data_IF_271471696352
#
_entry.id   IF_271471696352
#
_cell.length_a   1.000
_cell.length_b   1.000
_cell.length_c   1.000
_cell.angle_alpha   90.00
_cell.angle_beta   90.00
_cell.angle_gamma   90.00
#
_symmetry.space_group_name_H-M   'P 1'
#
loop_
_entity.id
_entity.type
_entity.pdbx_description
1 polymer ?
#
# COMPACT_ATOMS: atom_id res chain seq x y z
N UNK A 1 -2.23 -14.53 25.88
CA UNK A 1 -1.78 -13.09 26.71
C UNK A 1 -0.23 -12.77 26.18
N UNK A 2 -0.13 -11.61 26.23
CA UNK A 2 0.96 -10.50 25.59
C UNK A 2 2.23 -10.97 26.58
N UNK A 3 3.50 -11.30 25.63
CA UNK A 3 4.61 -11.18 27.03
C UNK A 3 5.48 -10.41 25.63
N UNK A 4 5.87 -8.78 26.64
CA UNK A 4 7.02 -7.75 26.24
C UNK A 4 7.94 -8.48 25.71
N UNK A 5 9.15 -9.29 26.61
CA UNK A 5 9.93 -9.86 26.25
C UNK A 5 10.28 -10.70 24.73
N UNK A 6 9.23 -10.96 24.16
CA UNK A 6 9.14 -11.46 22.74
C UNK A 6 8.75 -10.12 21.78
N UNK A 7 8.66 -8.87 22.35
CA UNK A 7 8.64 -8.11 20.95
C UNK A 7 9.66 -7.85 19.61
N UNK A 8 9.43 -7.83 18.58
CA UNK A 8 10.36 -7.52 17.74
C UNK A 8 10.77 -6.60 17.34
N UNK A 9 10.10 -5.49 17.17
CA UNK A 9 10.09 -4.21 17.05
C UNK A 9 8.99 -3.01 17.94
N UNK A 10 9.44 -1.86 18.25
CA UNK A 10 8.88 -0.78 18.25
C UNK A 10 8.55 0.03 17.35
N UNK A 11 6.88 0.03 17.67
CA UNK A 11 6.90 1.59 16.54
C UNK A 11 6.44 2.74 17.21
N UNK A 12 6.95 3.69 16.37
CA UNK A 12 6.89 5.33 17.29
C UNK A 12 6.42 6.24 16.47
N UNK A 13 5.56 5.60 15.54
CA UNK A 13 4.57 6.11 14.80
C UNK A 13 4.51 6.42 13.62
N UNK A 14 3.51 7.40 12.45
CA UNK A 14 3.45 6.72 11.08
C UNK A 14 3.48 8.08 10.67
N UNK A 15 3.81 8.74 9.09
CA UNK A 15 3.29 9.79 8.49
C UNK A 15 2.76 9.64 7.31
N UNK A 16 1.71 10.25 6.81
CA UNK A 16 0.56 10.04 5.58
C UNK A 16 1.58 10.45 4.37
N UNK A 17 1.35 10.03 3.23
CA UNK A 17 1.26 10.42 1.87
C UNK A 17 0.18 11.25 1.92
N UNK A 18 0.32 12.22 0.68
CA UNK A 18 -0.86 13.16 0.31
C UNK A 18 -1.61 12.36 -0.27
N UNK A 19 -2.88 12.21 -0.09
CA UNK A 19 -3.85 11.30 -0.93
C UNK A 19 -3.55 11.81 -2.40
N UNK A 20 -3.39 10.79 -3.41
CA UNK A 20 -3.79 11.06 -4.90
C UNK A 20 -2.42 11.82 -5.04
N UNK A 21 -1.19 11.84 -4.68
CA UNK A 21 -0.17 12.50 -4.92
C UNK A 21 0.89 11.41 -4.95
N UNK A 22 1.20 11.02 -6.20
CA UNK A 22 1.90 9.94 -7.07
C UNK A 22 3.42 10.10 -6.73
N UNK A 23 3.82 12.05 -6.81
CA UNK A 23 5.18 11.91 -7.29
C UNK A 23 5.54 12.31 -5.89
N UNK A 24 4.72 12.78 -4.82
CA UNK A 24 5.14 12.27 -3.06
C UNK A 24 5.49 10.65 -3.33
N UNK A 25 4.66 10.18 -3.47
CA UNK A 25 4.55 7.91 -2.93
C UNK A 25 5.92 7.96 -3.72
N UNK A 26 6.39 8.38 -4.99
CA UNK A 26 7.47 7.78 -5.42
C UNK A 26 8.62 8.32 -4.34
N UNK A 27 8.60 9.58 -4.56
CA UNK A 27 9.31 10.17 -3.64
C UNK A 27 9.60 9.48 -2.22
N UNK A 28 8.71 8.88 -1.12
CA UNK A 28 8.40 8.64 0.03
C UNK A 28 9.18 6.81 -0.31
N UNK A 29 8.55 6.27 -1.57
CA UNK A 29 9.37 4.92 -1.77
C UNK A 29 11.06 4.62 -1.89
N UNK A 30 11.46 5.94 -2.71
CA UNK A 30 13.07 5.82 -2.72
C UNK A 30 14.03 6.39 -1.56
N UNK A 31 13.07 7.42 -0.65
CA UNK A 31 13.93 8.34 0.51
C UNK A 31 13.66 7.44 1.87
N UNK A 32 12.20 7.14 1.87
CA UNK A 32 11.77 6.48 3.48
C UNK A 32 12.38 4.71 3.03
N UNK A 33 11.61 3.92 2.22
CA UNK A 33 11.53 2.34 1.98
C UNK A 33 10.32 1.91 1.74
N UNK A 34 9.74 0.93 2.01
CA UNK A 34 8.47 0.55 1.56
C UNK A 34 7.53 1.11 2.15
N UNK A 35 6.58 1.23 1.72
CA UNK A 35 4.84 2.45 1.94
C UNK A 35 4.06 1.32 1.88
N UNK A 36 3.43 1.41 2.89
CA UNK A 36 1.97 0.96 3.09
C UNK A 36 1.02 1.34 2.05
N UNK A 37 -0.17 0.86 1.14
CA UNK A 37 -0.80 1.34 0.54
C UNK A 37 -2.16 0.56 0.40
N UNK A 38 -3.02 1.12 0.08
CA UNK A 38 -4.37 0.70 -0.34
C UNK A 38 -4.48 0.38 -1.73
N UNK A 39 -5.29 -0.41 -2.12
CA UNK A 39 -5.74 -0.66 -3.97
C UNK A 39 -7.38 -0.85 -4.08
N UNK A 40 -7.98 -0.96 -5.14
CA UNK A 40 -9.21 -1.74 -5.47
C UNK A 40 -8.65 -2.90 -6.22
N UNK A 41 -8.91 -4.15 -4.96
CA UNK A 41 -8.43 -5.63 -5.59
C UNK A 41 -9.93 -6.42 -5.96
N UNK A 42 -11.19 -6.12 -6.14
CA UNK A 42 -12.18 -6.53 -6.05
C UNK A 42 -12.24 -7.18 -7.59
N UNK A 43 -11.79 -6.74 -8.29
CA UNK A 43 -12.03 -7.25 -9.91
C UNK A 43 -11.48 -8.77 -10.34
N UNK A 44 -11.75 -9.49 -10.72
CA UNK A 44 -11.50 -11.00 -11.16
C UNK A 44 -10.31 -10.68 -12.07
N UNK A 45 -10.03 -9.16 -12.40
CA UNK A 45 -8.59 -9.45 -13.75
C UNK A 45 -7.43 -9.43 -12.98
N UNK A 46 -7.32 -8.53 -11.17
CA UNK A 46 -6.44 -8.04 -10.44
C UNK A 46 -6.31 -9.59 -9.57
N UNK A 47 -7.47 -10.45 -9.37
CA UNK A 47 -6.98 -11.79 -8.83
C UNK A 47 -6.52 -13.01 -9.95
N UNK A 48 -6.71 -12.87 -10.98
CA UNK A 48 -6.26 -13.68 -11.72
C UNK A 48 -4.73 -13.07 -12.65
N UNK A 49 -4.61 -12.27 -12.19
CA UNK A 49 -3.21 -11.34 -12.69
C UNK A 49 -2.20 -12.12 -12.56
N UNK A 50 -1.15 -12.15 -13.61
CA UNK A 50 0.15 -13.17 -13.56
C UNK A 50 1.58 -12.56 -13.94
N UNK A 51 1.36 -11.35 -15.03
CA UNK A 51 2.76 -10.83 -15.31
C UNK A 51 2.14 -9.45 -16.65
N UNK A 52 2.93 -8.81 -16.74
CA UNK A 52 2.83 -7.34 -17.51
C UNK A 52 2.98 -6.14 -16.50
N UNK A 53 2.45 -5.13 -16.99
CA UNK A 53 1.61 -4.01 -16.01
C UNK A 53 0.41 -3.77 -15.85
N UNK A 54 -0.23 -3.72 -14.73
CA UNK A 54 -1.54 -4.04 -14.64
C UNK A 54 -2.66 -3.01 -14.78
N UNK A 55 -3.18 -2.65 -15.46
CA UNK A 55 -4.28 -1.52 -15.83
C UNK A 55 -5.88 -1.91 -15.94
N UNK A 56 -6.72 -1.51 -15.03
CA UNK A 56 -8.31 -1.74 -15.42
C UNK A 56 -9.24 -0.56 -15.32
N UNK A 57 -10.10 -0.32 -16.57
CA UNK A 57 -10.74 0.89 -16.62
C UNK A 57 -11.88 0.83 -15.25
N UNK A 58 -12.19 -0.09 -14.78
CA UNK A 58 -13.62 -0.25 -13.72
C UNK A 58 -12.69 0.23 -12.45
N UNK A 59 -11.06 -0.18 -11.95
CA UNK A 59 -10.69 -0.04 -10.85
C UNK A 59 -10.91 1.24 -10.19
N UNK A 60 -11.49 1.64 -9.12
CA UNK A 60 -12.10 2.78 -8.32
C UNK A 60 -10.58 2.96 -7.22
N UNK A 61 -11.01 4.55 -7.50
CA UNK A 61 -9.91 5.23 -6.78
C UNK A 61 -10.35 5.45 -5.49
N UNK A 62 -11.41 4.98 -5.07
CA UNK A 62 -12.17 5.11 -3.67
C UNK A 62 -12.78 3.54 -2.65
N UNK A 63 -12.65 2.65 -3.94
CA UNK A 63 -13.17 1.47 -2.89
C UNK A 63 -11.48 0.59 -2.80
N UNK A 64 -11.06 1.42 -1.84
CA UNK A 64 -9.84 0.54 -1.81
C UNK A 64 -9.83 -0.29 -0.38
N UNK A 65 -9.60 -1.64 -0.41
CA UNK A 65 -8.91 -2.68 0.42
C UNK A 65 -7.39 -2.87 1.10
#
# INVERSE_FOLDING_TARGET
RYNPKNSGADDVGFVDVLEGDEDKLKLAVATVGPVSVAIDASQESFQLYSSGVYFDEECSPSNLD
#
